data_IF_842280256474
#
_entry.id   IF_842280256474
#
_cell.length_a   1.000
_cell.length_b   1.000
_cell.length_c   1.000
_cell.angle_alpha   90.00
_cell.angle_beta   90.00
_cell.angle_gamma   90.00
#
_symmetry.space_group_name_H-M   'P 1'
#
loop_
_entity.id
_entity.type
_entity.pdbx_description
1 polymer ?
#
# COMPACT_ATOMS: atom_id res chain seq x y z
N UNK A 1 -0.59 -8.87 56.27
CA UNK A 1 -2.29 -9.16 55.44
C UNK A 1 -2.82 -10.46 55.04
N UNK A 2 -3.49 -10.67 55.62
CA UNK A 2 -4.07 -12.08 55.65
C UNK A 2 -5.23 -11.56 54.61
N UNK A 3 -4.96 -12.48 53.62
CA UNK A 3 -5.82 -12.51 52.51
C UNK A 3 -6.90 -13.30 52.95
N UNK A 4 -8.29 -12.66 53.30
CA UNK A 4 -9.52 -13.75 53.73
C UNK A 4 -9.81 -14.52 52.55
N UNK A 5 -9.88 -16.08 52.61
CA UNK A 5 -10.08 -16.62 51.68
C UNK A 5 -11.43 -16.87 50.79
N UNK A 6 -12.31 -15.64 51.53
CA UNK A 6 -13.81 -14.89 51.04
C UNK A 6 -13.07 -13.65 49.81
N UNK A 7 -12.04 -13.37 50.04
CA UNK A 7 -11.78 -12.31 49.32
C UNK A 7 -10.73 -12.91 48.12
N UNK A 8 -9.86 -13.93 47.96
CA UNK A 8 -9.45 -14.85 46.86
C UNK A 8 -10.75 -15.45 46.24
N UNK A 9 -11.63 -15.86 46.59
CA UNK A 9 -12.54 -16.84 46.04
C UNK A 9 -13.68 -15.70 45.18
N UNK A 10 -13.80 -14.09 45.81
CA UNK A 10 -14.16 -13.72 44.90
C UNK A 10 -13.50 -13.31 43.99
N UNK A 11 -12.13 -12.82 44.06
CA UNK A 11 -11.48 -12.66 42.92
C UNK A 11 -11.38 -13.56 41.93
N UNK A 12 -11.43 -15.16 42.12
CA UNK A 12 -11.25 -15.89 41.00
C UNK A 12 -12.55 -16.25 40.60
N UNK A 13 -14.15 -15.46 40.96
CA UNK A 13 -14.96 -15.64 40.59
C UNK A 13 -14.85 -14.42 39.53
N UNK A 14 -14.70 -13.43 40.06
CA UNK A 14 -14.73 -12.21 39.29
C UNK A 14 -13.29 -12.57 37.53
N UNK A 15 -12.57 -13.49 37.28
CA UNK A 15 -11.67 -13.60 36.76
C UNK A 15 -12.36 -14.62 35.81
N UNK A 16 -13.00 -15.68 36.32
CA UNK A 16 -13.84 -16.75 35.76
C UNK A 16 -14.77 -16.47 34.98
N UNK A 17 -15.50 -15.44 35.84
CA UNK A 17 -17.12 -15.11 35.09
C UNK A 17 -16.50 -13.76 34.02
N UNK A 18 -15.71 -12.99 34.23
CA UNK A 18 -15.14 -12.08 32.85
C UNK A 18 -15.93 -12.52 31.76
N UNK A 19 -17.29 -11.94 31.51
CA UNK A 19 -17.92 -12.25 30.09
C UNK A 19 -17.18 -11.98 29.21
N UNK A 20 -16.85 -13.34 28.42
CA UNK A 20 -16.01 -13.00 26.96
C UNK A 20 -16.90 -11.81 26.06
N UNK A 21 -15.92 -10.51 26.14
CA UNK A 21 -16.69 -9.82 25.48
C UNK A 21 -16.80 -9.87 23.77
N UNK A 22 -18.40 -10.41 23.61
CA UNK A 22 -18.81 -11.29 22.44
C UNK A 22 -18.47 -10.44 20.80
N UNK A 23 -18.42 -8.82 21.06
CA UNK A 23 -18.18 -7.93 19.98
C UNK A 23 -16.19 -7.72 19.57
N UNK A 24 -15.54 -8.44 21.05
CA UNK A 24 -14.14 -8.19 20.76
C UNK A 24 -13.73 -9.04 19.20
N UNK A 25 -12.96 -8.58 18.45
CA UNK A 25 -12.54 -9.38 16.98
C UNK A 25 -11.44 -10.44 17.80
N UNK A 26 -10.97 -11.77 17.13
CA UNK A 26 -10.58 -12.74 17.81
C UNK A 26 -8.84 -11.65 17.36
N UNK A 27 -7.73 -11.99 18.30
CA UNK A 27 -6.72 -11.73 17.80
C UNK A 27 -6.46 -12.00 16.30
N UNK A 28 -6.26 -10.68 15.92
CA UNK A 28 -5.50 -10.70 14.10
C UNK A 28 -4.22 -11.22 14.19
N UNK A 29 -4.20 -12.91 14.34
CA UNK A 29 -2.52 -13.06 14.18
C UNK A 29 -2.07 -13.26 12.57
N UNK A 30 -3.00 -13.07 11.89
CA UNK A 30 -2.44 -13.05 10.12
C UNK A 30 -2.53 -11.53 9.84
N UNK A 31 -2.73 -10.42 10.45
CA UNK A 31 -2.65 -9.35 9.90
C UNK A 31 -3.50 -8.85 8.83
N UNK A 32 -4.39 -9.66 9.32
CA UNK A 32 -5.73 -9.16 7.80
C UNK A 32 -6.45 -7.63 8.01
N UNK A 33 -6.58 -7.03 9.23
CA UNK A 33 -6.96 -5.78 9.72
C UNK A 33 -5.88 -4.91 9.09
N UNK A 34 -4.78 -4.78 8.70
CA UNK A 34 -3.38 -4.21 8.26
C UNK A 34 -3.64 -4.43 6.81
N UNK A 35 -4.10 -5.53 6.02
CA UNK A 35 -3.69 -5.91 5.12
C UNK A 35 -5.38 -5.39 4.40
N UNK A 36 -6.48 -4.95 5.09
CA UNK A 36 -7.34 -4.54 4.35
C UNK A 36 -7.28 -2.84 4.23
N UNK A 37 -5.64 -2.43 5.03
CA UNK A 37 -5.92 -0.86 5.06
C UNK A 37 -4.98 -0.21 3.87
N UNK A 38 -4.18 -1.51 3.70
CA UNK A 38 -3.15 -1.20 2.28
C UNK A 38 -3.97 -1.47 0.99
N UNK A 39 -3.46 -0.03 0.48
CA UNK A 39 -4.04 -0.02 -1.21
C UNK A 39 -3.08 -0.15 -2.36
N UNK A 40 -2.98 -0.56 -3.37
CA UNK A 40 -2.47 -1.00 -5.01
C UNK A 40 -2.51 0.23 -5.54
N UNK A 41 -1.60 0.92 -5.76
CA UNK A 41 -1.97 1.97 -6.72
C UNK A 41 -1.47 1.73 -8.17
N UNK A 42 -0.99 0.53 -8.69
CA UNK A 42 -0.99 -0.10 -9.38
C UNK A 42 0.55 -0.32 -10.02
N UNK A 43 1.39 -0.71 -11.14
CA UNK A 43 2.16 -1.38 -11.45
C UNK A 43 3.03 -0.40 -12.45
N UNK A 44 4.24 -0.71 -12.35
CA UNK A 44 5.24 -0.17 -13.47
C UNK A 44 6.13 -0.90 -13.84
N UNK A 45 6.26 -1.32 -15.43
CA UNK A 45 6.88 -2.58 -16.08
C UNK A 45 8.18 -1.68 -16.76
N UNK A 46 9.25 -2.91 -16.43
CA UNK A 46 10.75 -2.36 -16.69
C UNK A 46 10.84 -3.39 -17.53
N UNK A 47 11.38 -3.55 -18.94
CA UNK A 47 11.26 -4.70 -19.23
C UNK A 47 10.46 -6.17 -19.15
N UNK A 48 10.50 -7.00 -18.92
CA UNK A 48 9.64 -7.79 -18.50
C UNK A 48 9.84 -7.90 -16.91
N UNK A 49 9.72 -7.22 -16.09
CA UNK A 49 10.09 -6.97 -14.79
C UNK A 49 9.13 -5.73 -14.54
N UNK A 50 7.80 -6.80 -13.51
CA UNK A 50 7.31 -5.76 -12.84
C UNK A 50 7.21 -5.35 -11.38
N UNK A 51 6.97 -3.86 -11.29
CA UNK A 51 7.19 -3.26 -9.97
C UNK A 51 5.72 -2.60 -9.29
N UNK A 52 5.49 -3.41 -8.14
CA UNK A 52 4.25 -2.78 -7.45
C UNK A 52 4.54 -1.93 -6.47
N UNK A 53 3.41 -0.76 -6.69
CA UNK A 53 3.54 0.55 -5.93
C UNK A 53 2.35 0.58 -4.63
N UNK A 54 2.55 -0.25 -3.82
CA UNK A 54 1.58 0.32 -2.56
C UNK A 54 1.68 1.41 -1.80
N UNK A 55 0.55 1.20 -0.96
CA UNK A 55 0.09 2.60 0.29
C UNK A 55 0.26 1.77 1.20
N UNK A 56 0.92 1.86 2.24
CA UNK A 56 0.68 1.06 3.60
C UNK A 56 -0.41 1.78 4.43
N UNK A 57 -0.72 0.87 5.59
CA UNK A 57 -1.39 1.57 6.29
C UNK A 57 -1.14 3.21 7.01
N UNK A 58 0.42 3.44 6.90
CA UNK A 58 0.93 4.48 7.44
C UNK A 58 0.90 5.71 6.45
N UNK A 59 0.41 5.28 5.26
CA UNK A 59 0.46 6.13 3.65
C UNK A 59 1.51 6.25 3.23
N UNK A 60 2.67 5.22 4.38
CA UNK A 60 3.95 5.59 3.08
C UNK A 60 3.55 4.68 2.10
N UNK A 61 4.62 5.30 0.71
CA UNK A 61 5.00 4.40 -0.27
C UNK A 61 5.99 3.47 -0.11
N UNK A 62 5.35 2.06 -0.94
CA UNK A 62 6.19 0.76 -0.90
C UNK A 62 6.34 0.11 -2.14
N UNK A 63 7.18 -0.35 -2.55
CA UNK A 63 7.84 -0.81 -4.30
C UNK A 63 7.74 -2.08 -3.39
N UNK A 64 7.21 -3.05 -4.44
CA UNK A 64 6.91 -4.44 -4.46
C UNK A 64 7.52 -5.48 -6.03
N UNK A 65 8.17 -6.57 -5.37
CA UNK A 65 8.24 -7.46 -6.86
C UNK A 65 7.62 -8.79 -6.34
N UNK A 66 6.95 -9.13 -7.41
CA UNK A 66 7.00 -10.69 -7.51
C UNK A 66 7.73 -11.95 -6.77
N UNK A 67 7.04 -12.37 -6.21
CA UNK A 67 8.25 -13.21 -5.11
C UNK A 67 8.65 -12.52 -3.86
N UNK A 68 8.30 -11.35 -3.90
CA UNK A 68 8.92 -10.45 -2.55
C UNK A 68 8.21 -10.72 -1.47
N UNK A 69 8.68 -11.38 0.00
CA UNK A 69 7.99 -11.61 1.05
C UNK A 69 8.48 -10.50 2.12
N UNK A 70 7.12 -9.51 2.64
CA UNK A 70 7.06 -8.63 3.45
C UNK A 70 7.28 -8.96 4.69
N UNK A 71 7.85 -8.08 5.34
CA UNK A 71 8.30 -7.95 6.99
C UNK A 71 7.37 -8.70 8.10
N UNK A 72 5.71 -8.23 7.42
CA UNK A 72 4.47 -9.01 8.26
C UNK A 72 4.05 -10.26 7.53
N UNK A 73 4.90 -10.70 7.05
CA UNK A 73 5.09 -12.37 6.44
C UNK A 73 4.40 -13.08 5.26
N UNK A 74 3.78 -11.31 4.40
CA UNK A 74 2.97 -12.04 3.14
C UNK A 74 4.21 -12.11 2.03
N UNK A 75 3.73 -12.93 1.31
CA UNK A 75 4.17 -12.74 0.27
C UNK A 75 3.62 -12.83 -1.17
N UNK A 76 3.99 -11.69 -1.82
CA UNK A 76 3.71 -11.10 -3.42
C UNK A 76 3.68 -12.36 -4.44
N UNK A 77 2.58 -13.18 -4.92
CA UNK A 77 2.44 -13.88 -5.60
C UNK A 77 2.18 -13.83 -7.50
N UNK A 78 1.17 -12.71 -7.37
CA UNK A 78 1.13 -11.60 -8.76
C UNK A 78 0.86 -10.49 -8.83
N UNK A 79 1.79 -10.33 -9.51
CA UNK A 79 1.75 -8.84 -9.78
C UNK A 79 0.98 -8.58 -11.01
N UNK A 80 0.28 -7.12 -11.93
CA UNK A 80 -0.30 -7.26 -12.55
C UNK A 80 -0.51 -5.60 -12.79
N UNK A 81 -0.94 -4.99 -13.96
CA UNK A 81 -1.08 -3.72 -13.63
C UNK A 81 -2.45 -3.09 -12.95
N UNK A 82 -3.06 -4.30 -12.88
CA UNK A 82 -4.48 -3.53 -12.49
C UNK A 82 -4.88 -4.78 -11.01
N UNK A 83 -4.09 -5.84 -11.02
CA UNK A 83 -4.65 -6.16 -9.41
C UNK A 83 -3.09 -6.69 -9.01
N UNK A 84 -3.22 -6.67 -7.21
CA UNK A 84 -1.76 -7.27 -6.94
C UNK A 84 -2.47 -8.48 -6.04
N UNK A 85 -2.19 -9.50 -5.83
CA UNK A 85 -2.31 -10.74 -5.23
C UNK A 85 -1.34 -11.25 -4.42
N UNK A 86 -1.28 -11.23 -3.24
CA UNK A 86 -0.32 -12.30 -1.96
C UNK A 86 -0.88 -13.05 -1.73
N UNK A 87 -0.33 -13.64 -0.60
CA UNK A 87 -0.22 -14.91 0.28
C UNK A 87 -0.33 -14.51 2.01
N UNK A 88 -1.24 -14.87 2.59
CA UNK A 88 -1.45 -14.54 3.91
C UNK A 88 -0.56 -14.99 5.18
N UNK A 89 0.03 -16.17 4.41
CA UNK A 89 0.74 -17.31 5.46
C UNK A 89 -0.25 -18.49 5.70
N UNK A 90 0.50 -19.42 6.42
CA UNK A 90 -0.15 -20.67 6.55
C UNK A 90 -1.23 -21.02 7.71
N UNK A 91 -2.15 -21.64 7.81
CA UNK A 91 -3.09 -21.34 7.97
C UNK A 91 -3.80 -19.96 8.81
N UNK A 92 -3.99 -19.26 7.82
CA UNK A 92 -4.42 -17.93 7.06
C UNK A 92 -6.10 -17.92 6.70
N UNK A 93 -6.77 -17.07 7.20
CA UNK A 93 -8.37 -16.98 6.34
C UNK A 93 -8.47 -15.33 6.08
N UNK A 94 -8.70 -15.13 4.60
CA UNK A 94 -8.09 -15.82 3.51
C UNK A 94 -7.01 -16.00 3.00
N UNK A 95 -6.46 -17.33 2.35
CA UNK A 95 -5.19 -18.17 2.36
C UNK A 95 -4.36 -16.68 0.86
N UNK A 96 -5.46 -16.03 -0.07
CA UNK A 96 -4.67 -15.29 -0.51
C UNK A 96 -5.72 -13.94 -0.19
N UNK A 97 -5.06 -12.90 -0.45
CA UNK A 97 -5.47 -11.36 -0.80
C UNK A 97 -5.54 -10.82 -2.02
N UNK A 98 -6.15 -10.23 -2.42
CA UNK A 98 -6.50 -9.32 -3.84
C UNK A 98 -6.68 -7.96 -3.73
N UNK A 99 -5.70 -7.35 -3.91
CA UNK A 99 -5.71 -5.66 -3.93
C UNK A 99 -5.97 -5.54 -5.35
N UNK A 100 -7.27 -4.64 -5.61
CA UNK A 100 -7.81 -3.97 -7.37
C UNK A 100 -6.85 -2.75 -7.20
N UNK A 101 -6.42 -2.35 -8.26
CA UNK A 101 -6.15 -1.00 -8.61
C UNK A 101 -7.04 0.27 -8.05
N UNK A 102 -6.61 0.67 -7.14
CA UNK A 102 -7.77 2.10 -6.76
C UNK A 102 -7.50 3.07 -7.39
N UNK A 103 -8.03 2.88 -8.51
CA UNK A 103 -8.21 4.27 -9.71
C UNK A 103 -8.59 5.82 -8.65
N UNK A 104 -8.26 6.81 -9.09
CA UNK A 104 -8.69 7.67 -8.12
C UNK A 104 -8.34 9.16 -9.25
N UNK A 105 -9.02 9.97 -9.23
CA UNK A 105 -9.63 10.98 -10.45
C UNK A 105 -8.36 12.15 -10.44
N UNK A 106 -7.32 11.24 -10.15
CA UNK A 106 -5.99 12.06 -10.34
C UNK A 106 -4.79 11.80 -11.40
N UNK A 107 -5.45 10.79 -12.45
CA UNK A 107 -4.69 9.56 -13.32
C UNK A 107 -3.65 10.92 -14.49
N UNK A 108 -4.26 12.20 -14.23
CA UNK A 108 -3.72 13.06 -15.00
C UNK A 108 -2.03 13.14 -14.95
N UNK A 109 -1.59 12.58 -16.47
CA UNK A 109 -0.37 12.20 -17.00
C UNK A 109 0.21 13.60 -17.15
N UNK A 110 1.21 14.44 -16.12
CA UNK A 110 1.97 15.71 -16.52
C UNK A 110 3.06 15.05 -17.80
N UNK A 111 2.48 15.38 -18.96
CA UNK A 111 2.54 15.16 -20.48
C UNK A 111 3.89 16.48 -20.51
N UNK A 112 4.91 16.24 -19.89
CA UNK A 112 6.13 17.22 -20.34
C UNK A 112 7.08 16.60 -21.46
N UNK A 113 6.82 16.81 -22.46
CA UNK A 113 7.53 16.65 -23.81
C UNK A 113 8.66 17.29 -23.58
N UNK A 114 10.08 16.77 -22.90
CA UNK A 114 10.93 17.84 -23.27
C UNK A 114 11.98 16.72 -24.51
N UNK A 115 11.19 16.89 -25.84
CA UNK A 115 12.08 16.80 -27.25
C UNK A 115 11.74 17.75 -28.09
N UNK A 116 13.16 18.82 -27.25
CA UNK A 116 13.57 19.49 -28.78
C UNK A 116 14.34 20.23 -28.69
N UNK A 117 15.51 18.48 -29.19
CA UNK A 117 16.81 18.78 -28.91
C UNK A 117 16.93 19.53 -30.20
N UNK A 118 17.89 20.81 -30.15
CA UNK A 118 18.54 21.81 -31.27
C UNK A 118 18.22 21.28 -32.37
N UNK A 119 17.89 22.02 -33.56
CA UNK A 119 17.89 21.71 -34.44
C UNK A 119 18.84 23.48 -35.22
N UNK A 120 20.26 23.87 -35.18
CA UNK A 120 20.36 24.80 -35.94
C UNK A 120 19.14 25.43 -37.09
N UNK A 121 19.09 26.86 -36.91
CA UNK A 121 18.92 27.32 -37.61
C UNK A 121 20.35 29.00 -38.11
N UNK A 122 21.59 28.98 -38.51
CA UNK A 122 22.43 29.64 -38.72
C UNK A 122 21.79 30.78 -39.78
N UNK A 123 21.87 31.93 -39.51
CA UNK A 123 21.47 33.00 -40.44
C UNK A 123 20.74 34.60 -39.59
N UNK A 124 21.49 35.66 -39.49
CA UNK A 124 22.09 36.20 -39.67
C UNK A 124 21.19 37.28 -40.90
N UNK A 125 20.88 38.75 -39.84
CA UNK A 125 21.19 39.93 -40.32
C UNK A 125 20.47 41.01 -39.63
N UNK A 126 20.87 42.16 -39.42
CA UNK A 126 21.32 43.31 -38.65
C UNK A 126 19.56 44.34 -38.49
N UNK A 127 19.25 44.46 -37.72
CA UNK A 127 18.75 45.86 -38.13
C UNK A 127 17.27 46.74 -38.73
N UNK A 128 16.38 47.27 -38.00
CA UNK A 128 15.99 48.25 -38.75
C UNK A 128 14.75 48.77 -37.48
N UNK A 129 15.08 49.54 -37.46
CA UNK A 129 13.89 50.89 -36.32
C UNK A 129 12.85 51.21 -36.89
N UNK A 130 11.31 50.96 -36.18
CA UNK A 130 10.19 51.65 -36.14
C UNK A 130 10.38 53.39 -36.02
N UNK A 131 9.95 53.59 -37.32
CA UNK A 131 9.23 55.14 -37.34
C UNK A 131 8.51 55.56 -38.57
N UNK A 132 7.24 55.99 -38.25
CA UNK A 132 6.32 56.71 -38.94
C UNK A 132 4.58 56.37 -38.97
N UNK A 133 4.31 57.61 -38.59
CA UNK A 133 2.86 57.67 -39.03
C UNK A 133 2.09 58.65 -37.72
#
# INVERSE_FOLDING_TARGET
MKASRSVLLCFCLLTLTGMRDPFRPPEDRCRIAELAQWRYQGAVRKGERWTGILKDSQQKWRRVEEGQTLENGWTIVRLTAEALTLTTGKNCAPPQWRWLRQGADNEAMDSHNTDSLDARRTGGKSGESDAGG
#
